data_IF_875468724142
#
_entry.id   IF_875468724142
#
_cell.length_a   1.000
_cell.length_b   1.000
_cell.length_c   1.000
_cell.angle_alpha   90.00
_cell.angle_beta   90.00
_cell.angle_gamma   90.00
#
_symmetry.space_group_name_H-M   'P 1'
#
loop_
_entity.id
_entity.type
_entity.pdbx_description
1 polymer ?
#
# COMPACT_ATOMS: atom_id res chain seq x y z
N UNK A 1 27.75 6.13 -6.60
CA UNK A 1 27.92 5.38 -4.95
C UNK A 1 27.12 5.98 -4.30
N UNK A 2 26.80 4.31 -3.47
CA UNK A 2 26.11 3.89 -2.29
C UNK A 2 26.87 4.52 -1.03
N UNK A 3 25.57 5.31 -0.64
CA UNK A 3 25.42 6.27 0.28
C UNK A 3 25.52 5.57 1.76
N UNK A 4 26.63 5.68 2.45
CA UNK A 4 27.29 5.21 3.61
C UNK A 4 25.59 5.53 4.95
N UNK A 5 24.64 4.79 5.43
CA UNK A 5 24.25 4.86 6.65
C UNK A 5 24.81 5.35 7.86
N UNK A 6 24.61 6.61 7.91
CA UNK A 6 24.92 7.63 9.19
C UNK A 6 24.42 6.90 10.06
N UNK A 7 25.39 6.31 10.99
CA UNK A 7 24.87 5.84 12.47
C UNK A 7 24.30 7.18 13.18
N UNK A 8 23.17 6.72 13.43
CA UNK A 8 22.27 7.94 14.62
C UNK A 8 23.03 8.29 16.22
N UNK A 9 23.67 9.39 16.04
CA UNK A 9 24.28 9.60 17.36
C UNK A 9 24.45 10.11 18.29
N UNK A 10 23.83 9.36 19.12
CA UNK A 10 22.71 9.48 20.63
C UNK A 10 23.29 10.44 21.33
N UNK A 11 23.63 11.14 20.97
CA UNK A 11 24.11 12.56 21.67
C UNK A 11 24.00 13.86 21.46
N UNK A 12 23.31 14.13 20.45
CA UNK A 12 23.16 15.44 19.71
C UNK A 12 22.22 16.61 20.66
N UNK A 13 22.59 17.32 20.82
CA UNK A 13 21.43 18.40 21.49
C UNK A 13 20.31 18.82 20.30
N UNK A 14 19.17 19.12 20.89
CA UNK A 14 17.86 19.27 20.37
C UNK A 14 18.34 20.28 18.96
N UNK A 15 18.67 21.38 19.17
CA UNK A 15 19.05 22.33 18.72
C UNK A 15 19.85 21.87 17.47
N UNK A 16 21.22 21.13 17.57
CA UNK A 16 21.83 20.59 16.39
C UNK A 16 20.93 19.39 15.83
N UNK A 17 19.75 19.03 15.78
CA UNK A 17 19.13 17.92 15.24
C UNK A 17 18.14 18.98 14.39
N UNK A 18 17.99 19.79 14.84
CA UNK A 18 16.84 21.23 13.93
C UNK A 18 17.37 21.97 13.18
N UNK A 19 19.12 22.08 13.32
CA UNK A 19 20.07 22.47 12.06
C UNK A 19 20.35 21.53 11.12
N UNK A 20 20.45 20.09 11.21
CA UNK A 20 20.44 19.08 10.86
C UNK A 20 19.47 19.30 9.72
N UNK A 21 18.02 19.05 10.49
CA UNK A 21 16.82 19.04 9.82
C UNK A 21 16.85 20.39 8.50
N UNK A 22 16.75 21.32 9.20
CA UNK A 22 16.92 22.63 8.44
C UNK A 22 17.67 22.41 7.39
N UNK A 23 19.50 22.11 6.94
CA UNK A 23 19.60 22.16 6.47
C UNK A 23 20.15 21.32 5.14
N UNK A 24 19.68 19.61 5.94
CA UNK A 24 18.67 18.82 4.71
C UNK A 24 17.82 19.05 3.61
N UNK A 25 16.39 19.82 5.04
CA UNK A 25 15.20 20.48 3.99
C UNK A 25 15.70 21.39 2.56
N UNK A 26 16.85 22.32 2.76
CA UNK A 26 17.16 23.58 2.21
C UNK A 26 18.05 22.65 1.26
N UNK A 27 18.73 21.55 1.22
CA UNK A 27 19.51 20.75 0.20
C UNK A 27 18.07 19.87 -0.60
N UNK A 28 17.79 19.51 -0.08
CA UNK A 28 16.29 19.24 -0.64
C UNK A 28 15.40 19.65 -1.74
N UNK A 29 15.08 20.64 -1.08
CA UNK A 29 14.49 22.02 -1.68
C UNK A 29 15.05 23.16 -2.59
N UNK A 30 16.27 23.02 -2.52
CA UNK A 30 17.50 23.91 -3.43
C UNK A 30 17.17 23.49 -4.82
N UNK A 31 16.08 23.51 -5.51
CA UNK A 31 15.98 23.58 -6.80
C UNK A 31 17.67 23.30 -7.71
N UNK A 32 17.84 22.46 -8.20
CA UNK A 32 19.23 22.37 -8.81
C UNK A 32 19.48 23.98 -9.82
N UNK A 33 20.87 24.46 -10.38
CA UNK A 33 20.20 25.14 -11.36
C UNK A 33 20.13 24.77 -12.54
N UNK A 34 20.34 23.57 -12.91
CA UNK A 34 20.03 23.05 -14.19
C UNK A 34 18.23 22.90 -14.37
N UNK A 35 18.13 22.22 -13.50
CA UNK A 35 15.88 22.41 -13.03
C UNK A 35 15.47 23.84 -13.73
N UNK A 36 16.38 25.07 -13.18
CA UNK A 36 15.58 26.57 -13.15
C UNK A 36 15.68 27.09 -14.77
N UNK A 37 16.76 26.18 -14.85
CA UNK A 37 17.19 26.58 -16.90
C UNK A 37 16.81 25.55 -17.76
N UNK A 38 15.92 24.46 -17.62
CA UNK A 38 15.41 23.22 -17.80
C UNK A 38 14.05 23.72 -18.90
N UNK A 39 14.55 23.93 -20.39
CA UNK A 39 13.20 24.12 -21.31
C UNK A 39 12.40 23.34 -21.34
N UNK A 40 10.82 24.11 -21.10
CA UNK A 40 9.57 23.01 -20.97
C UNK A 40 9.34 22.56 -22.12
N UNK A 41 9.57 21.07 -21.99
CA UNK A 41 9.41 20.30 -23.35
C UNK A 41 8.12 19.82 -23.42
N UNK A 42 7.78 19.55 -24.88
CA UNK A 42 6.00 18.88 -24.73
C UNK A 42 5.65 18.20 -24.07
N UNK A 43 6.77 16.67 -23.61
CA UNK A 43 6.95 15.77 -22.86
C UNK A 43 5.99 16.25 -21.69
N UNK A 44 7.12 17.14 -20.94
CA UNK A 44 7.12 17.59 -19.74
C UNK A 44 5.57 18.26 -19.49
N UNK A 45 5.12 19.02 -20.95
CA UNK A 45 3.91 19.45 -20.87
C UNK A 45 2.45 18.67 -20.61
N UNK A 46 2.64 17.77 -21.61
CA UNK A 46 1.89 16.72 -21.54
C UNK A 46 1.91 15.44 -20.18
N UNK A 47 3.31 15.60 -19.34
CA UNK A 47 3.33 14.40 -17.80
C UNK A 47 2.11 15.72 -16.94
N UNK A 48 2.08 17.63 -17.29
CA UNK A 48 1.47 18.48 -16.59
C UNK A 48 0.08 18.55 -16.89
N UNK A 49 -0.78 18.19 -17.79
CA UNK A 49 -2.19 17.85 -18.25
C UNK A 49 -2.82 17.19 -17.02
N UNK A 50 -2.41 16.27 -17.23
CA UNK A 50 -3.84 15.58 -16.55
C UNK A 50 -3.39 16.08 -14.83
N UNK A 51 -3.25 16.13 -14.42
CA UNK A 51 -2.66 16.91 -12.85
C UNK A 51 -3.38 18.44 -13.04
N UNK A 52 -2.66 19.14 -13.84
CA UNK A 52 -3.49 20.57 -13.85
C UNK A 52 -5.30 20.25 -14.71
N UNK A 53 -5.04 19.43 -15.36
CA UNK A 53 -7.11 18.82 -15.42
C UNK A 53 -8.01 18.27 -14.00
N UNK A 54 -7.44 17.95 -13.50
CA UNK A 54 -7.52 17.23 -12.13
C UNK A 54 -7.69 18.37 -10.89
N UNK A 55 -6.87 19.56 -11.11
CA UNK A 55 -6.35 20.74 -9.90
C UNK A 55 -7.50 21.59 -10.65
N UNK A 56 -7.72 21.65 -11.98
CA UNK A 56 -8.77 23.16 -12.40
C UNK A 56 -10.13 23.15 -13.06
N UNK A 57 -9.98 21.71 -13.65
CA UNK A 57 -11.32 21.42 -14.24
C UNK A 57 -12.59 20.63 -13.47
N UNK A 58 -11.90 20.31 -12.37
CA UNK A 58 -13.09 19.18 -11.72
C UNK A 58 -13.05 20.33 -10.30
N UNK A 59 -14.15 20.30 -10.08
CA UNK A 59 -14.88 21.39 -8.86
C UNK A 59 -14.66 20.09 -7.62
N UNK A 60 -13.98 21.32 -6.46
CA UNK A 60 -13.46 20.48 -5.36
C UNK A 60 -14.38 19.15 -4.85
N UNK A 61 -15.59 19.91 -4.73
CA UNK A 61 -16.81 18.59 -4.28
C UNK A 61 -16.79 17.57 -5.23
N UNK A 62 -16.32 17.41 -6.43
CA UNK A 62 -16.66 16.32 -7.23
C UNK A 62 -15.66 15.20 -7.05
N UNK A 63 -14.06 15.65 -6.24
CA UNK A 63 -13.34 15.54 -6.12
C UNK A 63 -12.98 14.57 -4.52
N UNK A 64 -14.10 15.31 -4.12
CA UNK A 64 -14.62 14.68 -2.39
C UNK A 64 -15.61 13.43 -3.05
N UNK A 65 -16.60 13.88 -3.84
CA UNK A 65 -17.34 12.28 -3.80
C UNK A 65 -16.99 11.47 -4.53
N UNK A 66 -15.73 11.72 -5.55
CA UNK A 66 -15.01 10.72 -5.99
C UNK A 66 -14.14 9.81 -4.85
N UNK A 67 -13.82 10.79 -3.93
CA UNK A 67 -12.61 9.98 -3.23
C UNK A 67 -13.58 9.02 -1.86
N UNK A 68 -14.88 9.95 -1.55
CA UNK A 68 -15.68 9.03 -1.30
C UNK A 68 -16.32 7.57 -1.33
N UNK A 69 -16.59 7.86 -2.80
CA UNK A 69 -16.76 6.56 -3.60
C UNK A 69 -15.61 5.63 -3.80
N UNK A 70 -14.49 6.23 -3.99
CA UNK A 70 -13.40 5.14 -4.10
C UNK A 70 -12.80 4.84 -2.34
N UNK A 71 -12.97 5.35 -1.55
CA UNK A 71 -12.65 4.86 -0.27
C UNK A 71 -13.55 4.00 0.13
N UNK A 72 -15.08 4.11 0.26
CA UNK A 72 -16.28 3.30 0.13
C UNK A 72 -15.53 1.73 -0.70
N UNK A 73 -15.62 2.28 -1.73
CA UNK A 73 -15.11 0.92 -2.76
C UNK A 73 -14.16 -0.03 -2.13
N UNK A 74 -12.79 0.26 -1.82
CA UNK A 74 -11.84 -0.15 -1.23
C UNK A 74 -12.67 -0.76 0.27
N UNK A 75 -12.93 -0.22 1.23
CA UNK A 75 -14.16 -0.67 1.85
C UNK A 75 -14.79 -2.27 2.32
N UNK A 76 -15.71 -1.82 0.74
CA UNK A 76 -16.30 -2.91 1.21
C UNK A 76 -15.35 -4.44 0.02
N UNK A 77 -14.90 -3.63 -1.01
CA UNK A 77 -13.44 -4.97 -1.30
C UNK A 77 -12.76 -5.51 0.04
N UNK A 78 -12.52 -4.78 1.20
CA UNK A 78 -11.53 -4.81 2.07
C UNK A 78 -12.67 -6.12 2.72
N UNK A 79 -14.12 -5.97 2.99
CA UNK A 79 -14.71 -6.75 3.85
C UNK A 79 -15.25 -8.00 3.33
N UNK A 80 -16.06 -7.65 1.73
CA UNK A 80 -15.71 -9.38 0.73
C UNK A 80 -14.55 -10.07 1.18
N UNK A 81 -13.51 -9.52 0.71
CA UNK A 81 -12.42 -10.31 0.96
C UNK A 81 -12.38 -11.07 2.63
N UNK A 82 -12.10 -10.04 3.77
CA UNK A 82 -12.31 -10.91 4.89
C UNK A 82 -13.53 -11.66 4.73
N UNK A 83 -14.44 -11.61 4.44
CA UNK A 83 -15.72 -12.75 4.76
C UNK A 83 -14.94 -13.81 4.32
N UNK A 84 -15.13 -13.61 2.42
CA UNK A 84 -14.42 -14.31 1.50
C UNK A 84 -13.39 -15.98 2.68
N UNK A 85 -12.24 -14.96 3.16
CA UNK A 85 -11.41 -15.66 3.97
C UNK A 85 -11.64 -16.41 4.73
N UNK A 86 -12.78 -16.29 5.73
CA UNK A 86 -13.26 -16.69 6.77
C UNK A 86 -14.07 -17.87 6.42
N UNK A 87 -15.01 -17.63 5.10
CA UNK A 87 -15.26 -18.94 4.73
C UNK A 87 -14.81 -19.79 4.39
N UNK A 88 -14.05 -19.41 3.49
CA UNK A 88 -12.80 -20.26 2.84
C UNK A 88 -12.00 -21.18 3.92
N UNK A 89 -11.55 -20.38 4.94
CA UNK A 89 -11.01 -21.36 6.78
C UNK A 89 -11.90 -22.04 6.98
N UNK A 90 -13.14 -21.83 7.19
CA UNK A 90 -14.13 -22.84 7.97
C UNK A 90 -14.64 -24.30 6.66
N UNK A 91 -14.69 -23.90 5.70
CA UNK A 91 -14.66 -25.20 4.41
C UNK A 91 -13.18 -25.77 4.22
N UNK A 92 -12.12 -25.30 4.87
CA UNK A 92 -11.20 -26.26 4.78
C UNK A 92 -11.06 -27.18 6.23
N UNK A 93 -11.35 -26.42 7.55
CA UNK A 93 -11.89 -27.18 8.19
C UNK A 93 -12.66 -28.54 7.99
N UNK A 94 -13.97 -28.10 7.39
CA UNK A 94 -14.80 -29.19 6.99
C UNK A 94 -14.36 -30.09 6.02
N UNK A 95 -13.45 -29.75 5.30
CA UNK A 95 -13.37 -30.74 4.17
C UNK A 95 -12.00 -31.71 5.11
N UNK A 96 -11.02 -31.05 5.70
CA UNK A 96 -9.99 -31.62 6.35
C UNK A 96 -10.51 -33.02 7.38
N UNK A 97 -11.71 -32.57 8.30
CA UNK A 97 -12.37 -33.13 9.07
C UNK A 97 -13.20 -34.25 8.76
N UNK A 98 -13.76 -34.19 7.22
CA UNK A 98 -14.17 -35.44 5.89
C UNK A 98 -13.13 -36.32 5.94
N UNK A 99 -11.67 -36.29 5.84
CA UNK A 99 -10.37 -36.01 5.55
C UNK A 99 -9.86 -36.79 6.82
N UNK A 100 -10.51 -36.76 7.68
CA UNK A 100 -9.64 -37.61 8.94
C UNK A 100 -8.23 -37.43 9.00
N UNK A 101 -8.04 -36.11 8.71
CA UNK A 101 -7.03 -35.22 8.86
C UNK A 101 -7.00 -33.74 9.47
N UNK A 102 -7.92 -33.70 10.09
CA UNK A 102 -7.73 -32.42 11.47
C UNK A 102 -6.80 -32.11 12.16
N UNK A 103 -6.30 -32.88 12.16
CA UNK A 103 -5.06 -33.01 13.60
C UNK A 103 -3.91 -32.09 13.22
N UNK A 104 -4.32 -30.18 13.58
CA UNK A 104 -3.18 -29.56 13.46
C UNK A 104 -3.25 -28.32 12.38
N UNK A 105 -4.53 -27.93 12.18
CA UNK A 105 -5.09 -26.96 11.20
C UNK A 105 -5.59 -25.99 11.81
N UNK A 106 -4.60 -24.92 12.03
CA UNK A 106 -5.15 -23.62 12.56
C UNK A 106 -5.64 -22.96 12.05
N UNK A 107 -6.84 -22.54 11.93
CA UNK A 107 -8.32 -21.69 11.58
C UNK A 107 -7.78 -20.59 10.88
N UNK A 108 -7.17 -19.64 12.22
CA UNK A 108 -7.20 -17.95 12.66
C UNK A 108 -6.13 -18.13 11.47
N UNK A 109 -4.54 -18.96 12.02
CA UNK A 109 -3.54 -18.61 11.39
C UNK A 109 -3.36 -18.34 9.84
N UNK A 110 -4.23 -19.85 9.31
CA UNK A 110 -4.34 -19.45 7.93
C UNK A 110 -4.73 -18.77 7.52
N UNK A 111 -6.31 -17.85 8.18
CA UNK A 111 -7.20 -16.81 7.83
C UNK A 111 -6.27 -16.24 7.89
N UNK A 112 -5.86 -15.35 8.84
CA UNK A 112 -4.73 -14.17 8.67
C UNK A 112 -3.76 -13.89 7.18
N UNK A 113 -2.65 -15.53 7.31
CA UNK A 113 -2.12 -15.42 6.02
C UNK A 113 -2.74 -15.48 4.68
N UNK A 114 -3.82 -15.75 4.55
CA UNK A 114 -5.20 -15.00 3.25
C UNK A 114 -5.32 -13.89 3.00
N UNK A 115 -5.50 -13.22 4.35
CA UNK A 115 -5.86 -11.91 4.42
C UNK A 115 -4.53 -11.44 4.16
N UNK A 116 -3.51 -11.80 4.44
CA UNK A 116 -1.75 -10.72 4.29
C UNK A 116 -1.54 -11.41 2.67
N UNK A 117 -2.28 -11.96 2.35
CA UNK A 117 -1.70 -12.45 0.54
C UNK A 117 -0.50 -13.30 0.64
N UNK A 118 0.09 -13.96 1.71
CA UNK A 118 0.61 -15.04 1.91
C UNK A 118 0.50 -16.63 1.70
N UNK A 119 -1.02 -16.49 1.30
CA UNK A 119 -1.30 -17.64 1.24
C UNK A 119 -3.19 -17.45 0.04
N UNK A 120 -2.72 -18.26 -0.50
CA UNK A 120 -4.34 -18.48 -1.85
C UNK A 120 -5.75 -18.55 -1.07
N UNK A 121 -6.23 -17.21 -1.69
CA UNK A 121 -7.52 -17.43 -1.46
C UNK A 121 -8.26 -18.69 -1.83
N UNK A 122 -8.12 -19.23 -2.88
CA UNK A 122 -8.50 -20.47 -3.70
C UNK A 122 -8.06 -21.62 -3.12
N UNK A 123 -7.25 -21.37 -2.24
CA UNK A 123 -6.78 -22.87 -1.28
C UNK A 123 -7.94 -23.87 -1.10
N UNK A 124 -8.86 -23.73 -0.46
CA UNK A 124 -9.86 -24.33 -0.17
C UNK A 124 -10.67 -25.68 -1.38
N UNK A 125 -10.44 -24.43 -2.47
CA UNK A 125 -10.76 -25.06 -4.34
C UNK A 125 -9.95 -26.27 -4.81
N UNK A 126 -8.42 -26.01 -4.08
CA UNK A 126 -7.08 -27.13 -4.12
C UNK A 126 -7.47 -28.01 -3.59
N UNK A 127 -8.05 -27.83 -2.03
CA UNK A 127 -7.95 -28.74 -0.93
C UNK A 127 -9.03 -29.64 -1.50
N UNK A 128 -9.90 -29.32 -2.25
CA UNK A 128 -11.47 -30.25 -2.58
C UNK A 128 -10.86 -30.52 -4.05
N UNK A 129 -10.06 -30.45 -5.38
CA UNK A 129 -9.68 -30.71 -6.51
C UNK A 129 -8.75 -31.94 -5.99
N UNK A 130 -7.68 -31.73 -5.05
CA UNK A 130 -6.72 -32.77 -4.99
C UNK A 130 -7.34 -34.03 -4.31
N UNK A 131 -8.10 -34.38 -5.56
CA UNK A 131 -8.03 -35.84 -4.85
C UNK A 131 -6.89 -37.02 -4.92
#
# INVERSE_FOLDING_TARGET
>A
MLGKSKKHNKYKSRQQLEQEYFNEWQAMTSTSAEEKNRPVTVLSFLGFLPIWFKFYVVPSPIRFIWFFVWTSLLHLRYKLIKQAVIVGAKLDVATLQRRGSSAGYKMRETALRRLHGKESILGPMQLMLKR
#
